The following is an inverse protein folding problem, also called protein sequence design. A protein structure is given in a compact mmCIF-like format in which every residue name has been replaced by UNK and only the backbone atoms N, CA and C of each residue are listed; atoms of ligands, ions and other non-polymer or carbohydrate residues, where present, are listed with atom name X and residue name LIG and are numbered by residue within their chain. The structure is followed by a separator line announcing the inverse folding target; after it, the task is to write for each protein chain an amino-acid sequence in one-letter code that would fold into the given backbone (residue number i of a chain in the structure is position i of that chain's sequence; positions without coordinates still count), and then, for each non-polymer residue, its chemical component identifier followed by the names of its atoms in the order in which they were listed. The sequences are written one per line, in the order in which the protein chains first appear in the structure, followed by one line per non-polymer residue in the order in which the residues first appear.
data_IF_919910918943
#
_entry.id   IF_919910918943
#
_cell.length_a   1.000
_cell.length_b   1.000
_cell.length_c   1.000
_cell.angle_alpha   90.00
_cell.angle_beta   90.00
_cell.angle_gamma   90.00
#
_symmetry.space_group_name_H-M   'P 1'
#
loop_
_entity.id
_entity.type
_entity.pdbx_description
1 polymer ?
#
# COMPACT_ATOMS: atom_id res chain seq x y z
N UNK A 1 -5.80 -12.57 -4.76
CA UNK A 1 -4.70 -12.45 -3.92
C UNK A 1 -5.06 -12.48 -2.39
N UNK A 2 -4.58 -12.98 -1.68
CA UNK A 2 -5.75 -13.03 -0.01
C UNK A 2 -4.51 -13.48 0.93
N UNK A 3 -3.97 -12.71 1.83
CA UNK A 3 -2.74 -13.19 2.43
C UNK A 3 -3.11 -12.39 3.89
N UNK A 4 -2.30 -11.80 5.14
CA UNK A 4 -2.42 -11.59 6.57
C UNK A 4 -1.18 -10.84 6.72
N UNK A 5 -1.33 -9.17 6.78
CA UNK A 5 -0.05 -8.50 6.85
C UNK A 5 -0.26 -7.90 8.45
N UNK A 6 1.00 -8.60 8.73
CA UNK A 6 1.03 -8.17 10.16
C UNK A 6 2.25 -6.77 10.82
N UNK A 7 2.55 -5.90 9.71
CA UNK A 7 3.72 -5.10 9.89
C UNK A 7 3.01 -4.01 8.46
N UNK A 8 3.57 -2.65 8.52
CA UNK A 8 3.74 -1.93 7.58
C UNK A 8 4.42 -2.21 6.43
N UNK A 9 5.73 -2.87 6.78
CA UNK A 9 6.61 -3.40 5.66
C UNK A 9 5.47 -4.67 5.08
N UNK A 10 5.04 -5.40 5.48
CA UNK A 10 4.17 -6.43 4.65
C UNK A 10 2.99 -5.77 3.52
N UNK A 11 2.48 -4.72 4.21
CA UNK A 11 1.06 -4.02 3.43
C UNK A 11 2.26 -3.28 2.02
N UNK A 12 3.38 -2.64 2.25
CA UNK A 12 4.07 -2.10 1.49
C UNK A 12 4.40 -2.83 0.73
N UNK A 13 4.77 -4.33 0.62
CA UNK A 13 5.38 -5.22 -0.13
C UNK A 13 4.18 -5.69 -1.01
N UNK A 14 3.15 -5.95 -0.44
CA UNK A 14 1.51 -6.00 -0.90
C UNK A 14 1.52 -5.53 -2.69
N UNK A 15 1.35 -3.68 -1.98
CA UNK A 15 1.12 -2.59 -2.85
C UNK A 15 2.40 -3.07 -4.41
N UNK A 16 3.88 -2.92 -3.82
CA UNK A 16 4.80 -3.06 -5.07
C UNK A 16 4.40 -4.49 -5.95
N UNK A 17 4.01 -5.57 -5.15
CA UNK A 17 3.55 -6.33 -5.42
C UNK A 17 2.49 -6.45 -6.94
N UNK A 18 1.23 -5.51 -6.15
CA UNK A 18 0.68 -5.01 -7.10
C UNK A 18 0.74 -4.49 -8.17
N UNK A 19 1.67 -3.19 -7.90
CA UNK A 19 2.27 -2.29 -8.81
C UNK A 19 3.05 -2.92 -10.37
N UNK A 20 3.75 -4.05 -9.63
CA UNK A 20 4.91 -4.92 -11.14
C UNK A 20 3.84 -5.73 -11.51
N UNK A 21 3.09 -6.29 -10.87
CA UNK A 21 1.98 -6.66 -11.43
C UNK A 21 1.41 -6.60 -12.84
N UNK A 22 1.64 -4.86 -12.69
CA UNK A 22 0.55 -4.52 -13.61
C UNK A 22 1.73 -3.37 -14.55
N UNK A 23 2.91 -3.99 -14.33
CA UNK A 23 3.83 -3.50 -15.15
C UNK A 23 3.87 -1.94 -15.00
N UNK A 24 3.75 -1.08 -13.88
CA UNK A 24 4.25 -0.08 -13.32
C UNK A 24 5.19 0.36 -13.08
N UNK A 25 5.64 1.72 -13.61
CA UNK A 25 6.89 2.10 -12.45
C UNK A 25 6.50 2.76 -11.30
N UNK A 26 6.71 3.08 -10.16
CA UNK A 26 6.54 3.83 -9.15
C UNK A 26 5.89 5.14 -9.79
N UNK A 27 6.47 6.05 -10.40
CA UNK A 27 5.88 7.53 -11.10
C UNK A 27 4.76 7.33 -11.59
N UNK A 28 4.76 6.35 -12.37
CA UNK A 28 3.62 6.20 -13.35
C UNK A 28 2.14 5.95 -12.13
N UNK A 29 2.40 4.78 -10.84
CA UNK A 29 1.50 4.44 -10.14
C UNK A 29 1.09 5.77 -9.15
N UNK A 30 2.39 6.38 -9.07
CA UNK A 30 2.08 7.57 -7.87
C UNK A 30 1.42 8.59 -9.00
N UNK A 31 1.67 8.97 -9.94
CA UNK A 31 0.80 10.12 -10.84
C UNK A 31 -1.00 9.61 -11.07
N UNK A 32 -1.22 8.37 -10.92
CA UNK A 32 -2.49 7.80 -11.56
C UNK A 32 -3.01 7.33 -10.01
N UNK A 33 -2.45 7.65 -8.95
CA UNK A 33 -2.99 7.83 -7.30
C UNK A 33 -3.20 8.90 -7.01
N UNK A 34 -2.43 9.43 -7.77
CA UNK A 34 -2.91 11.65 -7.14
C UNK A 34 -2.02 11.66 -6.05
N UNK A 35 -0.50 10.64 -5.86
CA UNK A 35 0.83 10.87 -4.66
C UNK A 35 1.68 11.37 -5.51
N UNK A 36 2.36 11.79 -4.85
CA UNK A 36 3.66 11.43 -4.64
C UNK A 36 4.74 10.73 -5.08
N UNK A 37 5.95 10.56 -6.04
CA UNK A 37 6.47 8.97 -5.97
C UNK A 37 7.34 8.80 -4.77
N UNK A 38 7.90 9.96 -3.92
CA UNK A 38 8.33 9.89 -2.82
C UNK A 38 7.68 9.31 -1.40
N UNK A 39 6.26 9.42 -1.85
CA UNK A 39 4.93 9.18 -0.43
C UNK A 39 5.24 7.62 -0.90
N UNK A 40 5.04 7.07 -2.24
CA UNK A 40 4.42 5.64 -2.33
C UNK A 40 5.68 4.64 -2.57
N UNK A 41 6.74 5.49 -2.88
CA UNK A 41 8.21 4.70 -2.34
C UNK A 41 7.82 4.42 -1.04
N UNK A 42 7.58 5.33 -0.05
CA UNK A 42 7.57 5.28 1.81
C UNK A 42 6.88 4.20 1.97
N UNK A 43 5.58 4.37 1.35
CA UNK A 43 4.13 3.08 1.56
C UNK A 43 4.84 1.85 1.03
N UNK A 44 5.65 2.01 -0.24
CA UNK A 44 6.16 0.32 -0.46
C UNK A 44 7.39 -0.50 0.55
N UNK A 45 8.18 0.76 1.20
CA UNK A 45 9.00 0.09 2.10
C UNK A 45 8.53 0.68 3.61
N UNK A 46 7.46 0.69 3.72
CA UNK A 46 6.69 -0.11 5.29
C UNK A 46 7.05 1.51 6.10
N UNK A 47 7.60 2.54 5.69
CA UNK A 47 7.90 3.39 6.53
C UNK A 47 6.62 4.36 7.21
N UNK A 48 5.48 4.23 6.73
CA UNK A 48 4.75 4.96 7.33
C UNK A 48 4.19 4.58 9.02
N UNK A 49 4.15 5.09 9.77
CA UNK A 49 3.88 4.70 11.21
C UNK A 49 2.62 4.55 11.73
N UNK A 50 1.78 5.64 10.94
CA UNK A 50 0.25 5.74 11.27
C UNK A 50 -1.05 5.44 10.21
N UNK A 51 -2.25 4.70 10.49
CA UNK A 51 -2.74 4.40 9.63
C UNK A 51 -3.82 6.10 9.66
N UNK A 52 -3.18 6.48 8.77
CA UNK A 52 -4.02 7.67 8.56
C UNK A 52 -5.02 7.69 6.87
N UNK A 53 -6.00 8.52 7.00
CA UNK A 53 -7.16 8.44 6.02
C UNK A 53 -6.26 8.58 4.58
N UNK A 54 -5.29 8.95 4.48
CA UNK A 54 -4.53 9.40 2.89
C UNK A 54 -3.94 7.64 2.83
N UNK A 55 -2.96 7.08 3.85
CA UNK A 55 -2.55 5.55 3.95
C UNK A 55 -3.89 4.80 2.93
N UNK A 56 -5.22 4.70 4.19
CA UNK A 56 -5.81 4.06 3.59
C UNK A 56 -6.26 4.42 2.61
N UNK A 57 -6.72 5.37 2.00
CA UNK A 57 -6.98 5.71 0.53
C UNK A 57 -6.39 5.30 0.01
N UNK A 58 -4.89 5.31 -0.72
CA UNK A 58 -3.93 4.80 -1.06
C UNK A 58 -4.27 3.27 -1.16
N UNK A 59 -4.29 2.64 -0.27
CA UNK A 59 -4.28 1.03 0.25
C UNK A 59 -5.80 0.80 -1.02
N UNK A 60 -6.81 1.41 -0.43
CA UNK A 60 -8.13 1.56 -1.04
C UNK A 60 -8.28 0.93 -2.66
N UNK A 61 -7.34 1.97 -3.12
CA UNK A 61 -7.16 3.02 -4.50
C UNK A 61 -6.56 1.51 -5.26
N UNK A 62 -5.28 0.94 -4.42
CA UNK A 62 -4.37 -0.15 -5.48
C UNK A 62 -5.35 -1.64 -5.08
N UNK A 63 -6.32 -1.90 -4.56
CA UNK A 63 -7.56 -2.89 -4.09
C UNK A 63 -6.92 -3.48 -2.78
N UNK A 64 -6.21 -3.08 -2.10
CA UNK A 64 -5.84 -3.75 -1.01
C UNK A 64 -6.88 -3.03 0.47
N UNK A 65 -7.58 -3.81 0.72
CA UNK A 65 -8.79 -3.65 2.22
C UNK A 65 -8.17 -4.02 3.22
N UNK A 66 -8.08 -3.35 4.43
CA UNK A 66 -7.72 -3.95 5.95
C UNK A 66 -8.65 -4.20 6.47
N UNK A 67 -8.21 -5.29 7.53
CA UNK A 67 -9.56 -6.28 7.64
C UNK A 67 -8.79 -6.65 9.27
N UNK A 68 -9.80 -6.81 10.54
CA UNK A 68 -9.13 -6.77 11.33
C UNK A 68 -9.98 -8.29 12.34
N UNK A 69 -9.07 -8.49 12.97
CA UNK A 69 -9.51 -9.93 13.85
C UNK A 69 -9.35 -10.03 15.35
N UNK A 70 -10.33 -10.52 16.35
CA UNK A 70 -9.99 -9.89 17.56
C UNK A 70 -10.23 -10.89 18.01
N UNK A 71 -9.22 -11.28 19.48
CA UNK A 71 -8.74 -12.42 20.32
C UNK A 71 -10.02 -12.64 21.49
N UNK A 72 -10.61 -12.10 21.64
CA UNK A 72 -11.44 -12.17 23.06
C UNK A 72 -12.47 -13.76 22.99
#
# INVERSE_FOLDING_TARGET
MRGIATSARDIGRVVREIRLAHGMSQSALAQQLGVSQRYLSEVERGLPKILDDRYISLLNAVGVTLAYETRD
#
